data_IF_492386470129
#
_entry.id   IF_492386470129
#
_cell.length_a   1.000
_cell.length_b   1.000
_cell.length_c   1.000
_cell.angle_alpha   90.00
_cell.angle_beta   90.00
_cell.angle_gamma   90.00
#
_symmetry.space_group_name_H-M   'P 1'
#
loop_
_entity.id
_entity.type
_entity.pdbx_description
1 polymer ?
#
# COMPACT_ATOMS: atom_id res chain seq x y z
N UNK A 1 13.34 -26.48 -27.95
CA UNK A 1 13.91 -24.87 -28.24
C UNK A 1 12.86 -24.20 -27.06
N UNK A 2 11.45 -24.35 -28.02
CA UNK A 2 10.12 -23.75 -27.21
C UNK A 2 10.19 -24.03 -25.20
N UNK A 3 9.89 -25.43 -25.15
CA UNK A 3 9.77 -26.28 -23.72
C UNK A 3 10.79 -25.53 -22.87
N UNK A 4 12.16 -25.41 -23.28
CA UNK A 4 13.43 -24.86 -22.31
C UNK A 4 13.07 -23.67 -22.02
N UNK A 5 12.66 -22.49 -22.98
CA UNK A 5 12.05 -21.45 -22.78
C UNK A 5 10.69 -21.25 -21.48
N UNK A 6 10.51 -22.02 -21.89
CA UNK A 6 9.26 -22.25 -20.93
C UNK A 6 9.39 -22.73 -19.55
N UNK A 7 10.61 -23.78 -19.20
CA UNK A 7 11.14 -23.53 -17.87
C UNK A 7 11.78 -22.62 -17.59
N UNK A 8 12.53 -21.88 -18.12
CA UNK A 8 13.20 -20.93 -17.91
C UNK A 8 12.18 -19.65 -17.73
N UNK A 9 11.19 -19.25 -18.08
CA UNK A 9 10.51 -18.44 -17.85
C UNK A 9 10.01 -19.18 -16.60
N UNK A 10 9.51 -20.24 -15.77
CA UNK A 10 9.21 -20.28 -14.82
C UNK A 10 9.72 -20.86 -13.83
N UNK A 11 11.25 -20.92 -14.15
CA UNK A 11 12.19 -20.33 -12.93
C UNK A 11 12.14 -19.11 -12.97
N UNK A 12 12.10 -18.20 -13.69
CA UNK A 12 12.47 -16.53 -13.72
C UNK A 12 11.18 -15.74 -12.95
N UNK A 13 9.86 -16.78 -13.01
CA UNK A 13 8.41 -16.80 -12.26
C UNK A 13 8.63 -16.57 -10.45
N UNK A 14 9.36 -17.89 -10.78
CA UNK A 14 10.06 -18.19 -9.21
C UNK A 14 10.16 -17.23 -8.55
N UNK A 15 11.62 -16.91 -8.98
CA UNK A 15 12.16 -15.72 -8.42
C UNK A 15 11.52 -14.53 -8.30
N UNK A 16 10.56 -14.10 -9.05
CA UNK A 16 10.18 -12.90 -9.04
C UNK A 16 8.93 -12.89 -8.13
N UNK A 17 8.68 -14.38 -7.79
CA UNK A 17 7.06 -14.39 -6.76
C UNK A 17 8.04 -14.43 -4.78
N UNK A 18 9.37 -15.01 -5.45
CA UNK A 18 10.61 -14.97 -3.88
C UNK A 18 10.82 -13.22 -3.90
N UNK A 19 10.82 -12.44 -5.06
CA UNK A 19 11.59 -11.45 -4.41
C UNK A 19 9.91 -10.58 -4.20
N UNK A 20 8.70 -10.53 -4.61
CA UNK A 20 7.63 -10.04 -4.05
C UNK A 20 7.47 -10.06 -2.62
N UNK A 21 7.25 -11.16 -2.20
CA UNK A 21 7.58 -11.84 -0.81
C UNK A 21 8.36 -10.83 0.23
N UNK A 22 9.74 -10.73 -0.07
CA UNK A 22 11.26 -10.00 0.05
C UNK A 22 10.57 -8.28 -0.08
N UNK A 23 9.85 -7.98 -1.39
CA UNK A 23 9.57 -6.35 -1.12
C UNK A 23 9.00 -6.33 -0.23
N UNK A 24 7.36 -7.00 0.04
CA UNK A 24 5.93 -6.67 0.90
C UNK A 24 6.94 -6.12 2.14
N UNK A 25 7.93 -7.51 2.83
CA UNK A 25 8.39 -7.43 3.99
C UNK A 25 9.16 -6.23 4.29
N UNK A 26 10.01 -5.91 3.35
CA UNK A 26 10.73 -4.51 3.21
C UNK A 26 9.79 -3.82 3.51
N UNK A 27 8.76 -3.55 2.87
CA UNK A 27 7.85 -2.39 2.69
C UNK A 27 7.21 -2.29 3.76
N UNK A 28 6.97 -3.02 4.86
CA UNK A 28 6.46 -2.90 6.18
C UNK A 28 7.22 -2.93 6.78
N UNK A 29 8.68 -3.09 7.27
CA UNK A 29 9.76 -2.64 8.01
C UNK A 29 10.50 -1.57 8.09
N UNK A 30 10.07 -1.40 6.66
CA UNK A 30 10.71 -0.05 6.38
C UNK A 30 9.60 1.58 6.45
N UNK A 31 10.04 2.56 7.06
CA UNK A 31 9.04 3.63 7.24
C UNK A 31 8.93 4.04 5.59
N UNK A 32 7.86 4.84 5.89
CA UNK A 32 7.69 5.60 4.62
C UNK A 32 8.60 6.50 4.36
N UNK A 33 9.18 6.95 5.12
CA UNK A 33 10.01 8.24 5.18
C UNK A 33 11.77 7.97 4.36
N UNK A 34 11.64 6.68 5.14
CA UNK A 34 12.79 6.06 3.60
C UNK A 34 12.76 5.48 2.31
N UNK A 35 11.87 5.99 2.50
CA UNK A 35 11.29 5.61 0.40
C UNK A 35 10.87 6.93 -0.47
N UNK A 36 11.11 7.72 0.44
CA UNK A 36 11.35 9.41 -0.06
C UNK A 36 12.37 9.42 -1.08
N UNK A 37 12.32 10.34 -2.21
CA UNK A 37 13.36 10.55 -2.85
C UNK A 37 13.93 11.72 -1.90
N UNK A 38 15.47 11.65 -2.29
CA UNK A 38 16.26 12.80 -1.52
C UNK A 38 15.68 14.29 -1.45
N UNK A 39 14.84 15.09 -2.35
CA UNK A 39 13.93 15.87 -2.53
C UNK A 39 13.08 15.71 -1.82
N UNK A 40 12.06 14.59 -1.99
CA UNK A 40 11.09 14.78 -1.22
C UNK A 40 10.91 14.13 0.18
N UNK A 41 12.42 13.98 1.01
CA UNK A 41 12.60 13.60 1.97
C UNK A 41 13.23 14.70 2.37
N UNK A 42 13.96 16.23 1.73
CA UNK A 42 14.14 17.57 2.38
C UNK A 42 12.70 18.12 2.62
N UNK A 43 12.19 17.93 2.06
CA UNK A 43 10.10 18.76 2.15
C UNK A 43 9.35 18.39 3.18
N UNK A 44 9.85 17.44 3.33
CA UNK A 44 8.83 16.30 4.38
C UNK A 44 9.76 16.70 5.69
N UNK A 45 11.13 16.71 5.72
CA UNK A 45 11.89 17.51 7.42
C UNK A 45 11.27 18.49 7.76
N UNK A 46 11.39 19.24 6.62
CA UNK A 46 11.00 21.15 6.42
C UNK A 46 9.69 21.17 7.13
N UNK A 47 8.68 20.59 6.52
CA UNK A 47 7.45 20.80 7.02
C UNK A 47 7.44 20.30 8.07
N UNK A 48 8.03 19.08 8.39
CA UNK A 48 7.95 18.54 9.95
C UNK A 48 8.63 19.36 10.87
N UNK A 49 9.96 20.01 10.99
CA UNK A 49 10.39 20.98 11.69
C UNK A 49 9.78 22.16 12.31
N UNK A 50 9.10 22.97 11.21
CA UNK A 50 8.26 24.62 11.42
C UNK A 50 7.00 23.82 11.97
N UNK A 51 6.46 22.71 11.55
CA UNK A 51 5.05 21.96 12.77
C UNK A 51 5.72 21.99 13.88
N UNK A 52 6.70 21.26 14.18
CA UNK A 52 7.48 21.22 15.58
C UNK A 52 6.90 22.64 16.25
N UNK A 53 8.33 23.68 15.31
CA UNK A 53 8.50 24.82 15.85
C UNK A 53 7.03 25.86 15.91
N UNK A 54 6.08 25.85 15.33
CA UNK A 54 4.60 25.93 15.09
C UNK A 54 4.24 25.66 16.86
N UNK A 55 3.96 24.39 16.89
CA UNK A 55 3.64 23.63 18.50
C UNK A 55 4.55 24.39 19.61
N UNK A 56 5.89 24.40 20.01
CA UNK A 56 6.50 24.72 20.77
C UNK A 56 6.34 25.93 21.08
N UNK A 57 6.50 26.86 19.58
CA UNK A 57 6.79 28.37 19.95
C UNK A 57 6.24 29.59 19.49
N UNK A 58 4.84 28.70 19.65
CA UNK A 58 3.56 29.49 18.44
C UNK A 58 3.79 30.23 17.17
N UNK A 59 5.17 29.41 16.42
CA UNK A 59 5.50 30.35 14.94
C UNK A 59 3.93 29.59 14.11
N UNK A 60 3.22 30.26 13.80
CA UNK A 60 1.58 29.50 13.47
C UNK A 60 1.91 29.98 11.81
N UNK A 61 2.32 31.80 11.45
CA UNK A 61 2.25 31.92 10.21
C UNK A 61 3.31 31.06 8.79
N UNK A 62 4.21 30.95 9.37
CA UNK A 62 4.84 30.16 8.29
C UNK A 62 4.90 28.79 8.07
N UNK A 63 4.19 27.88 9.43
CA UNK A 63 3.76 26.98 8.93
C UNK A 63 2.33 26.75 7.91
N UNK A 64 1.85 27.68 8.16
CA UNK A 64 0.12 27.86 7.39
C UNK A 64 0.24 28.05 5.90
N UNK A 65 1.20 28.89 5.75
CA UNK A 65 1.75 29.36 4.12
C UNK A 65 2.57 28.14 3.83
N UNK A 66 3.26 26.97 4.38
CA UNK A 66 3.67 25.66 3.29
C UNK A 66 2.91 24.43 3.79
N UNK A 67 2.20 24.57 4.60
CA UNK A 67 0.58 23.63 4.42
C UNK A 67 -0.48 24.15 3.81
N UNK A 68 -0.89 25.33 3.34
CA UNK A 68 -1.56 25.74 2.27
C UNK A 68 -0.52 25.25 1.19
N UNK A 69 0.51 25.29 0.55
CA UNK A 69 1.22 25.15 -0.37
C UNK A 69 1.03 23.40 -0.70
N UNK A 70 1.52 23.01 0.31
CA UNK A 70 1.52 21.38 0.24
C UNK A 70 0.16 20.46 0.11
N UNK A 71 -0.70 20.91 0.90
CA UNK A 71 -2.14 20.73 0.98
C UNK A 71 -3.63 21.30 0.03
N UNK A 72 -3.18 22.29 -0.13
CA UNK A 72 -4.19 23.54 -0.17
C UNK A 72 -4.97 24.67 0.57
N UNK A 73 -5.49 25.27 0.52
CA UNK A 73 -6.03 26.64 1.45
C UNK A 73 -7.22 26.22 1.97
N UNK A 74 -8.20 25.20 1.71
CA UNK A 74 -9.12 24.64 2.20
C UNK A 74 -8.97 23.31 3.16
N UNK A 75 -7.53 23.43 3.58
CA UNK A 75 -7.39 22.16 4.22
C UNK A 75 -7.54 22.36 6.00
N UNK A 76 -7.87 22.05 6.96
CA UNK A 76 -7.66 21.71 7.96
C UNK A 76 -6.40 21.49 8.51
N UNK A 77 -6.48 23.39 9.49
CA UNK A 77 -4.75 23.12 9.54
C UNK A 77 -3.84 22.65 10.69
N UNK A 78 -4.84 22.34 12.09
CA UNK A 78 -5.03 21.84 12.94
C UNK A 78 -4.40 19.91 13.16
N UNK A 79 -5.21 19.51 11.46
CA UNK A 79 -5.43 18.17 11.37
C UNK A 79 -3.41 18.06 10.68
N UNK A 80 -3.17 18.98 9.63
CA UNK A 80 -1.68 19.11 9.05
C UNK A 80 -0.97 19.21 10.21
N UNK A 81 -1.11 19.99 11.39
CA UNK A 81 0.07 20.03 12.08
C UNK A 81 0.23 18.80 13.25
N UNK A 82 -0.94 18.06 13.30
CA UNK A 82 -0.88 16.82 14.29
C UNK A 82 -0.14 16.10 13.32
N UNK A 83 -0.15 15.96 11.44
CA UNK A 83 0.25 15.36 11.01
C UNK A 83 1.73 15.30 10.79
N UNK A 84 2.47 16.43 10.95
CA UNK A 84 3.60 16.99 10.24
C UNK A 84 4.94 16.86 11.58
N UNK A 85 4.13 17.38 12.72
CA UNK A 85 4.37 17.40 14.18
C UNK A 85 5.20 15.95 15.07
N UNK A 86 3.98 14.86 14.04
CA UNK A 86 4.35 13.73 15.13
C UNK A 86 5.67 13.08 14.70
N UNK A 87 6.46 12.58 16.03
CA UNK A 87 8.25 12.01 15.49
C UNK A 87 8.23 11.44 14.60
N UNK A 88 7.41 10.49 14.39
CA UNK A 88 7.41 9.84 12.90
C UNK A 88 6.53 10.64 11.57
N UNK A 89 7.45 11.57 11.15
CA UNK A 89 6.16 12.19 10.02
C UNK A 89 5.88 11.14 9.10
N UNK A 90 6.44 10.53 8.82
CA UNK A 90 6.76 9.71 8.15
C UNK A 90 5.61 8.82 7.67
N UNK A 91 4.42 8.42 9.24
CA UNK A 91 3.51 8.07 9.13
C UNK A 91 2.19 8.29 9.12
N UNK A 92 1.91 9.94 9.01
CA UNK A 92 0.72 10.15 8.89
C UNK A 92 0.95 11.07 7.44
N UNK A 93 1.88 12.25 7.04
CA UNK A 93 2.25 12.90 6.60
C UNK A 93 2.09 12.45 5.30
N UNK A 94 3.32 11.58 5.16
CA UNK A 94 3.42 10.69 3.43
C UNK A 94 1.80 10.34 2.86
N UNK A 95 1.22 9.47 4.15
CA UNK A 95 -0.22 9.31 3.42
C UNK A 95 -1.11 10.43 2.96
N UNK A 96 -1.35 11.84 3.66
CA UNK A 96 -1.92 12.88 3.76
C UNK A 96 -1.22 13.49 2.32
N UNK A 97 -0.29 13.47 2.00
CA UNK A 97 0.35 13.93 0.82
C UNK A 97 0.10 13.21 -0.20
N UNK A 98 0.18 11.98 -0.35
CA UNK A 98 -0.28 11.01 -1.39
C UNK A 98 -2.03 10.99 -2.21
N UNK A 99 -2.63 10.94 -0.71
CA UNK A 99 -4.44 10.78 -0.90
C UNK A 99 -4.99 12.54 -0.42
N UNK A 100 -4.37 13.43 -0.22
CA UNK A 100 -4.92 14.60 -0.19
C UNK A 100 -5.85 15.19 -1.64
N UNK A 101 -5.78 14.51 -2.78
CA UNK A 101 -6.67 15.03 -3.83
C UNK A 101 -8.03 13.98 -3.74
N UNK A 102 -8.23 12.98 -3.59
CA UNK A 102 -9.10 11.93 -3.01
C UNK A 102 -10.04 12.21 -1.79
N UNK A 103 -9.62 12.62 -0.88
CA UNK A 103 -10.21 13.27 0.67
C UNK A 103 -11.56 14.22 0.55
N UNK A 104 -12.66 13.75 0.79
CA UNK A 104 -13.84 14.79 0.60
C UNK A 104 -14.24 15.26 2.15
N UNK A 105 -14.26 16.23 2.32
CA UNK A 105 -14.33 16.72 3.82
C UNK A 105 -16.01 16.99 3.42
N UNK A 106 -17.08 16.28 4.14
CA UNK A 106 -18.95 16.54 4.23
C UNK A 106 -18.49 17.67 5.30
N UNK A 107 -18.62 19.47 4.81
CA UNK A 107 -19.26 20.13 6.26
C UNK A 107 -20.63 19.73 6.19
N UNK A 108 -21.03 20.30 7.68
CA UNK A 108 -21.71 20.59 8.42
C UNK A 108 -23.41 20.39 7.58
N UNK A 109 -23.96 18.81 8.62
CA UNK A 109 -25.53 18.87 8.32
C UNK A 109 -25.68 19.29 10.07
N UNK A 110 -26.34 20.39 10.25
CA UNK A 110 -26.88 20.48 11.65
C UNK A 110 -27.16 19.48 12.05
N UNK A 111 -27.07 18.25 13.41
CA UNK A 111 -27.48 17.83 14.52
C UNK A 111 -27.41 16.22 14.59
N UNK A 112 -26.48 15.98 13.90
CA UNK A 112 -26.00 14.93 14.32
C UNK A 112 -24.34 13.85 14.14
N UNK A 113 -23.27 13.79 15.11
CA UNK A 113 -22.81 12.82 15.17
C UNK A 113 -21.69 12.70 14.15
N UNK A 114 -20.13 13.24 14.90
CA UNK A 114 -18.93 12.94 13.72
C UNK A 114 -18.81 13.31 12.13
N UNK A 115 -17.83 14.28 11.97
CA UNK A 115 -17.65 14.39 10.80
C UNK A 115 -16.59 13.46 10.08
N UNK A 116 -18.20 12.56 9.03
CA UNK A 116 -17.51 11.49 8.59
C UNK A 116 -16.79 11.92 7.03
N UNK A 117 -15.21 11.81 7.62
CA UNK A 117 -14.44 11.75 5.77
C UNK A 117 -14.50 10.69 5.09
N UNK A 118 -15.03 11.10 4.34
CA UNK A 118 -15.38 9.91 2.96
C UNK A 118 -13.86 10.25 2.36
N UNK A 119 -13.54 9.23 1.44
CA UNK A 119 -12.54 8.70 0.50
C UNK A 119 -13.09 8.52 -0.75
N UNK A 120 -12.64 9.57 -1.91
CA UNK A 120 -13.30 9.11 -3.37
C UNK A 120 -12.03 8.10 -3.63
N UNK A 121 -12.67 6.85 -4.18
CA UNK A 121 -12.25 5.65 -4.91
C UNK A 121 -12.22 5.94 -6.50
N UNK A 122 -12.97 6.10 -6.61
CA UNK A 122 -13.31 6.11 -8.04
C UNK A 122 -14.98 7.17 -8.31
N UNK A 123 -15.10 7.44 -9.30
CA UNK A 123 -16.09 8.69 -9.19
C UNK A 123 -17.56 8.48 -8.65
N UNK A 124 -17.60 7.45 -8.82
CA UNK A 124 -19.34 6.78 -8.37
C UNK A 124 -18.64 5.81 -6.63
N UNK A 125 -17.68 5.45 -5.96
CA UNK A 125 -17.33 4.76 -5.27
C UNK A 125 -16.88 5.54 -4.41
N UNK A 126 -17.39 5.85 -3.53
CA UNK A 126 -16.74 6.59 -1.72
C UNK A 126 -16.74 5.46 -1.09
N UNK A 127 -16.34 5.43 0.06
CA UNK A 127 -16.25 5.32 1.54
C UNK A 127 -15.98 5.61 2.67
N UNK A 128 -16.08 5.58 3.80
CA UNK A 128 -15.12 6.01 5.14
C UNK A 128 -13.94 5.06 5.12
N UNK A 129 -13.14 5.64 5.98
CA UNK A 129 -11.53 5.57 6.29
C UNK A 129 -12.00 4.21 7.29
N UNK A 130 -10.78 3.27 6.75
CA UNK A 130 -11.00 1.84 7.32
C UNK A 130 -10.58 1.80 8.29
N UNK A 131 -10.78 1.10 9.69
CA UNK A 131 -10.55 1.09 11.53
C UNK A 131 -10.09 -0.07 11.32
N UNK A 132 -9.61 -1.20 10.40
CA UNK A 132 -9.28 -2.35 10.77
C UNK A 132 -7.90 -2.55 9.93
N UNK A 133 -7.09 -3.01 10.34
CA UNK A 133 -5.90 -3.32 9.89
C UNK A 133 -5.64 -4.29 8.81
N UNK A 134 -6.28 -4.61 7.86
CA UNK A 134 -5.90 -6.02 7.24
C UNK A 134 -4.52 -6.72 6.50
N UNK A 135 -3.89 -5.81 6.97
CA UNK A 135 -1.97 -6.04 6.57
C UNK A 135 -1.48 -7.39 6.53
N UNK A 136 -2.27 -7.82 7.79
CA UNK A 136 -1.55 -9.01 8.24
C UNK A 136 -1.96 -10.55 6.99
N UNK A 137 -3.46 -10.18 7.14
CA UNK A 137 -3.72 -10.79 5.85
C UNK A 137 -3.33 -11.05 4.30
N UNK A 138 -3.13 -9.95 4.14
CA UNK A 138 -2.75 -9.34 2.54
C UNK A 138 -1.15 -9.94 2.63
N UNK A 139 -0.69 -9.72 3.65
CA UNK A 139 0.94 -10.55 3.60
C UNK A 139 0.50 -12.12 3.77
N UNK A 140 -0.29 -13.05 4.38
CA UNK A 140 -0.44 -14.18 4.56
C UNK A 140 -0.71 -14.45 2.63
N UNK A 141 -1.51 -13.56 2.17
CA UNK A 141 -1.90 -14.20 1.22
C UNK A 141 -0.71 -14.28 0.31
N UNK A 142 -0.09 -13.28 -0.13
CA UNK A 142 1.32 -13.11 -0.95
C UNK A 142 2.21 -14.61 -0.12
N UNK A 143 2.29 -14.50 1.10
CA UNK A 143 3.41 -15.76 1.31
C UNK A 143 2.63 -17.07 0.46
N UNK A 144 1.57 -17.44 0.67
CA UNK A 144 0.17 -18.09 0.19
C UNK A 144 0.76 -18.67 -1.32
N UNK A 145 0.91 -17.48 -2.13
CA UNK A 145 0.55 -17.43 -3.34
C UNK A 145 1.70 -17.48 -3.40
N UNK A 146 3.36 -17.21 -3.32
CA UNK A 146 4.46 -17.97 -3.13
C UNK A 146 4.84 -19.09 -3.13
N UNK A 147 4.10 -19.76 -2.26
CA UNK A 147 4.47 -20.93 -2.15
C UNK A 147 3.70 -22.18 -3.07
N UNK A 148 2.46 -21.73 -3.40
CA UNK A 148 1.61 -22.13 -4.55
C UNK A 148 2.58 -22.38 -6.01
N UNK A 149 3.26 -20.67 -6.18
CA UNK A 149 4.02 -21.06 -7.14
C UNK A 149 5.19 -21.61 -6.98
N UNK A 150 6.21 -21.91 -6.22
CA UNK A 150 6.78 -22.74 -6.02
C UNK A 150 6.84 -24.56 -6.24
N UNK A 151 5.32 -24.81 -6.21
CA UNK A 151 4.76 -25.97 -6.17
C UNK A 151 4.66 -26.40 -7.42
N UNK A 152 3.70 -25.67 -8.05
CA UNK A 152 3.42 -25.57 -8.86
C UNK A 152 4.75 -25.72 -10.45
N UNK A 153 5.66 -24.98 -10.11
CA UNK A 153 7.01 -24.91 -10.67
C UNK A 153 7.91 -26.14 -10.34
N UNK A 154 7.99 -26.39 -9.18
CA UNK A 154 8.11 -28.38 -8.37
C UNK A 154 7.34 -29.24 -9.35
N UNK A 155 5.85 -29.45 -9.14
CA UNK A 155 5.26 -29.79 -9.86
C UNK A 155 5.27 -29.98 -11.40
N UNK A 156 5.68 -29.03 -12.41
CA UNK A 156 6.42 -28.82 -13.60
C UNK A 156 7.37 -30.21 -14.08
N UNK A 157 8.06 -30.14 -13.02
CA UNK A 157 9.48 -31.08 -13.20
C UNK A 157 9.05 -32.59 -12.76
N UNK A 158 8.43 -32.72 -11.87
CA UNK A 158 7.69 -34.10 -12.01
C UNK A 158 6.84 -34.93 -12.78
N UNK A 159 5.98 -34.08 -13.68
CA UNK A 159 5.13 -34.78 -14.05
C UNK A 159 5.93 -34.93 -15.21
N UNK A 160 7.34 -34.36 -16.01
CA UNK A 160 7.59 -35.18 -16.48
C UNK A 160 8.43 -36.44 -16.80
N UNK A 161 8.67 -37.31 -15.28
CA UNK A 161 8.78 -38.40 -15.43
C UNK A 161 7.57 -39.06 -14.83
N UNK A 162 6.65 -38.44 -14.04
CA UNK A 162 4.97 -39.13 -13.81
C UNK A 162 4.44 -38.37 -13.98
N UNK A 163 3.66 -38.43 -15.15
CA UNK A 163 2.24 -37.75 -15.87
C UNK A 163 1.20 -38.20 -15.07
N UNK A 164 0.40 -36.92 -14.51
CA UNK A 164 -0.93 -36.88 -13.68
C UNK A 164 -1.81 -37.62 -14.80
N UNK A 165 -2.54 -38.77 -14.52
CA UNK A 165 -3.86 -39.08 -15.31
C UNK A 165 -4.88 -38.87 -14.98
N UNK A 166 -5.13 -37.94 -13.77
CA UNK A 166 -5.91 -37.58 -13.20
C UNK A 166 -6.81 -36.32 -13.86
N UNK A 167 -7.98 -36.50 -14.52
CA UNK A 167 -8.62 -35.26 -15.65
C UNK A 167 -8.60 -34.04 -15.28
N UNK A 168 -8.58 -33.77 -13.72
CA UNK A 168 -9.17 -32.28 -13.27
C UNK A 168 -7.94 -32.11 -12.94
N UNK A 169 -6.62 -32.87 -13.08
CA UNK A 169 -4.85 -32.02 -12.78
C UNK A 169 -3.91 -32.55 -13.94
N UNK A 170 -5.02 -32.76 -15.28
CA UNK A 170 -4.18 -33.15 -16.33
C UNK A 170 -3.49 -32.16 -16.74
N UNK A 171 -3.96 -30.91 -16.83
CA UNK A 171 -3.32 -29.66 -17.03
C UNK A 171 -1.85 -29.22 -16.49
N UNK A 172 -1.39 -30.07 -15.40
CA UNK A 172 0.17 -29.78 -14.27
C UNK A 172 0.76 -30.63 -15.65
N UNK A 173 0.14 -31.67 -16.54
CA UNK A 173 1.47 -31.96 -17.46
C UNK A 173 1.88 -30.80 -18.43
N UNK A 174 1.05 -29.70 -18.86
CA UNK A 174 0.92 -28.81 -19.43
C UNK A 174 2.56 -27.87 -19.26
N UNK A 175 3.47 -27.50 -19.23
CA UNK A 175 4.39 -26.44 -18.70
C UNK A 175 4.14 -25.22 -19.24
N UNK A 176 3.42 -24.58 -20.62
CA UNK A 176 3.34 -23.29 -20.87
C UNK A 176 1.47 -23.18 -19.95
N UNK A 177 0.77 -24.04 -19.73
CA UNK A 177 -0.51 -23.96 -18.76
C UNK A 177 -0.22 -23.60 -17.21
N UNK A 178 1.02 -23.99 -16.76
CA UNK A 178 1.42 -24.03 -15.65
C UNK A 178 2.23 -22.77 -15.46
N UNK A 179 2.98 -21.92 -16.65
CA UNK A 179 3.87 -21.22 -16.67
C UNK A 179 2.59 -19.61 -16.70
N UNK A 180 1.62 -20.13 -17.55
CA UNK A 180 0.88 -18.90 -17.46
C UNK A 180 0.09 -18.98 -16.41
N UNK A 181 -0.54 -20.00 -15.20
CA UNK A 181 -1.13 -19.82 -14.12
C UNK A 181 0.03 -19.24 -12.72
N UNK A 182 1.35 -19.50 -13.18
CA UNK A 182 2.19 -18.60 -12.22
C UNK A 182 2.45 -17.63 -12.45
N UNK A 183 2.54 -17.22 -13.76
CA UNK A 183 2.34 -15.31 -13.95
C UNK A 183 0.94 -14.97 -13.37
N UNK A 184 -0.25 -15.56 -13.66
CA UNK A 184 -1.48 -14.98 -13.40
C UNK A 184 -1.26 -14.48 -11.73
N UNK A 185 -0.62 -15.90 -10.95
CA UNK A 185 -0.40 -15.73 -8.92
C UNK A 185 0.64 -14.54 -8.71
N UNK A 186 1.82 -13.87 -10.00
CA UNK A 186 2.65 -13.65 -9.65
C UNK A 186 1.86 -11.56 -9.76
N UNK A 187 0.88 -11.89 -11.03
CA UNK A 187 0.47 -10.49 -11.04
C UNK A 187 -0.38 -10.04 -10.10
N UNK A 188 -1.37 -11.25 -9.25
CA UNK A 188 -1.88 -11.21 -8.23
C UNK A 188 -1.60 -10.47 -7.06
N UNK A 189 -0.57 -10.93 -6.82
CA UNK A 189 0.52 -10.42 -5.50
C UNK A 189 0.71 -9.13 -5.60
N UNK A 190 0.90 -8.79 -7.44
CA UNK A 190 1.43 -7.46 -7.21
C UNK A 190 -0.05 -6.64 -7.27
N UNK A 191 -1.18 -6.67 -7.72
CA UNK A 191 -2.20 -6.14 -7.09
C UNK A 191 -2.20 -5.96 -5.85
N UNK A 192 -2.24 -7.31 -4.92
CA UNK A 192 -2.22 -7.20 -3.37
C UNK A 192 -1.31 -6.35 -3.28
N UNK A 193 0.35 -6.10 -3.34
CA UNK A 193 0.56 -5.59 -2.75
C UNK A 193 0.29 -3.93 -3.44
N UNK A 194 -0.55 -3.58 -4.26
CA UNK A 194 -0.47 -2.40 -4.36
C UNK A 194 -1.28 -1.64 -3.45
N UNK A 195 -2.57 -2.74 -3.35
CA UNK A 195 -3.85 -2.61 -2.73
C UNK A 195 -3.58 -2.78 -1.14
N UNK A 196 -2.64 -3.67 -0.23
CA UNK A 196 -2.10 -3.35 0.88
C UNK A 196 -1.23 -1.46 1.37
N UNK A 197 -0.46 -0.85 0.26
CA UNK A 197 0.06 0.15 0.68
C UNK A 197 -1.63 0.95 0.20
N UNK A 198 -2.34 0.94 -0.56
CA UNK A 198 -3.61 1.88 -0.47
C UNK A 198 -4.18 2.23 0.57
N UNK A 199 -4.62 0.52 1.35
CA UNK A 199 -5.29 0.35 2.25
C UNK A 199 -4.95 0.67 3.05
N UNK A 200 -3.07 0.88 3.52
CA UNK A 200 -2.69 0.94 4.63
C UNK A 200 -2.92 2.91 4.92
N UNK A 201 -2.43 3.41 4.01
CA UNK A 201 -2.32 5.27 3.68
C UNK A 201 -3.89 5.29 4.16
N UNK A 202 -4.94 4.57 3.98
CA UNK A 202 -6.33 4.80 4.61
C UNK A 202 -6.25 4.91 6.34
N UNK A 203 -5.85 3.51 6.79
CA UNK A 203 -6.22 3.07 7.59
C UNK A 203 -4.89 4.57 8.58
N UNK A 204 -3.88 4.70 8.48
CA UNK A 204 -3.35 5.85 8.70
C UNK A 204 -3.71 7.13 8.83
N UNK A 205 -4.81 7.57 7.64
CA UNK A 205 -5.24 8.51 7.71
C UNK A 205 -6.64 8.35 8.11
N UNK A 206 -7.50 7.45 8.83
CA UNK A 206 -7.92 6.94 9.92
C UNK A 206 -7.97 7.66 11.17
N UNK A 207 -6.72 6.77 11.66
CA UNK A 207 -6.32 7.19 12.47
C UNK A 207 -5.57 8.22 13.28
N UNK A 208 -5.34 9.52 12.15
CA UNK A 208 -4.91 10.53 12.03
C UNK A 208 -6.10 11.61 12.48
N UNK A 209 -7.41 11.21 12.34
CA UNK A 209 -8.50 12.04 11.74
C UNK A 209 -9.43 11.87 13.10
N UNK A 210 -9.30 10.42 13.81
CA UNK A 210 -10.10 10.18 14.82
C UNK A 210 -9.42 10.84 15.99
N UNK A 211 -7.99 10.74 16.30
CA UNK A 211 -6.98 11.28 17.14
C UNK A 211 -7.59 12.91 17.61
N UNK A 212 -8.69 13.68 16.65
CA UNK A 212 -8.76 15.03 16.60
C UNK A 212 -10.23 15.01 16.73
N UNK A 213 -10.82 13.84 17.27
CA UNK A 213 -12.55 13.80 17.38
C UNK A 213 -12.71 13.57 18.83
N UNK A 214 -11.51 14.28 19.49
CA UNK A 214 -11.74 14.41 21.03
C UNK A 214 -11.39 16.09 21.08
#
# INVERSE_FOLDING_TARGET
MLIYIVFLMIFVGVTVALYQVYEIHYNINVGNDKKLSKADKGRLKTLSDQAKTAQQNHAWADFDQMATTALGPDFNRDIALVAFAEEEAGSYAIPLLRRKRRLSFNGDTEGAKRSRITVRHLPFWKTTLPNVNIRAALIALVIVNCFLVQLLAAMTIYTISYPISTPLLAWLNEPLIVMLVIYAFIFMSLLVSKFDRYMHDLYQLGKLFNKKAV
#
